data_IF_126332879670
#
_entry.id   IF_126332879670
#
_cell.length_a   1.000
_cell.length_b   1.000
_cell.length_c   1.000
_cell.angle_alpha   90.00
_cell.angle_beta   90.00
_cell.angle_gamma   90.00
#
_symmetry.space_group_name_H-M   'P 1'
#
loop_
_entity.id
_entity.type
_entity.pdbx_description
1 polymer ?
#
# COMPACT_ATOMS: atom_id res chain seq x y z
N UNK A 1 21.66 -67.66 -10.22
CA UNK A 1 20.83 -66.76 -9.95
C UNK A 1 21.11 -65.50 -9.32
N UNK A 2 22.58 -65.05 -9.78
CA UNK A 2 23.32 -63.96 -9.73
C UNK A 2 22.71 -63.21 -10.60
N UNK A 3 22.41 -63.27 -11.57
CA UNK A 3 22.25 -61.91 -12.47
C UNK A 3 21.16 -61.06 -12.59
N UNK A 4 19.78 -61.79 -12.32
CA UNK A 4 18.79 -61.22 -11.60
C UNK A 4 19.24 -60.35 -10.60
N UNK A 5 19.28 -60.76 -9.69
CA UNK A 5 19.37 -60.01 -8.69
C UNK A 5 20.04 -58.54 -8.49
N UNK A 6 21.47 -58.65 -9.74
CA UNK A 6 22.12 -57.23 -9.66
C UNK A 6 21.31 -56.30 -10.31
N UNK A 7 20.56 -56.76 -11.45
CA UNK A 7 19.47 -55.92 -11.99
C UNK A 7 18.18 -55.88 -11.40
N UNK A 8 17.83 -55.84 -10.61
CA UNK A 8 16.82 -55.78 -9.72
C UNK A 8 17.51 -54.41 -8.37
N UNK A 9 18.62 -54.73 -8.02
CA UNK A 9 19.51 -53.75 -7.26
C UNK A 9 19.69 -52.88 -8.00
N UNK A 10 19.97 -52.45 -9.13
CA UNK A 10 20.38 -51.29 -9.70
C UNK A 10 19.17 -50.53 -9.98
N UNK A 11 18.09 -51.35 -10.52
CA UNK A 11 16.95 -50.41 -10.70
C UNK A 11 15.90 -49.94 -9.26
N UNK A 12 16.37 -50.98 -8.08
CA UNK A 12 15.63 -50.40 -6.90
C UNK A 12 16.18 -48.98 -6.22
N UNK A 13 17.61 -48.69 -6.83
CA UNK A 13 18.68 -47.89 -6.42
C UNK A 13 18.60 -46.38 -7.40
N UNK A 14 18.32 -46.88 -8.75
CA UNK A 14 17.50 -45.98 -9.68
C UNK A 14 16.20 -45.38 -9.50
N UNK A 15 15.39 -46.25 -8.68
CA UNK A 15 14.18 -46.11 -8.03
C UNK A 15 14.17 -45.31 -7.30
N UNK A 16 14.99 -45.61 -6.18
CA UNK A 16 15.35 -45.11 -4.80
C UNK A 16 16.15 -43.47 -4.89
N UNK A 17 17.02 -43.01 -5.60
CA UNK A 17 17.40 -41.90 -6.23
C UNK A 17 16.52 -41.15 -6.66
N UNK A 18 15.85 -41.63 -7.75
CA UNK A 18 14.52 -41.10 -8.50
C UNK A 18 13.17 -40.64 -7.45
N UNK A 19 13.12 -41.09 -6.53
CA UNK A 19 12.42 -41.04 -5.33
C UNK A 19 12.41 -39.82 -4.17
N UNK A 20 13.87 -40.02 -3.99
CA UNK A 20 15.15 -38.79 -2.96
C UNK A 20 14.90 -37.40 -4.15
N UNK A 21 14.84 -37.48 -5.37
CA UNK A 21 14.02 -36.26 -6.24
C UNK A 21 12.71 -35.82 -5.77
N UNK A 22 12.14 -36.18 -4.68
CA UNK A 22 10.88 -35.05 -4.48
C UNK A 22 11.16 -33.78 -4.72
N UNK A 23 10.84 -33.73 -6.12
CA UNK A 23 10.92 -32.00 -5.94
C UNK A 23 9.97 -31.45 -5.96
N UNK A 24 10.72 -30.79 -4.62
CA UNK A 24 9.57 -29.70 -4.45
C UNK A 24 9.37 -29.04 -5.84
N UNK A 25 8.70 -28.25 -6.30
CA UNK A 25 8.63 -27.84 -7.58
C UNK A 25 9.03 -26.50 -7.29
N UNK A 26 9.66 -26.27 -6.85
CA UNK A 26 10.22 -24.58 -7.02
C UNK A 26 9.53 -23.98 -7.81
N UNK A 27 8.85 -22.76 -7.92
CA UNK A 27 8.34 -22.24 -8.47
C UNK A 27 10.03 -20.96 -9.55
N UNK A 28 9.71 -21.04 -10.79
CA UNK A 28 10.81 -20.43 -11.36
C UNK A 28 9.95 -19.15 -12.22
N UNK A 29 11.07 -18.34 -13.15
CA UNK A 29 10.37 -17.49 -14.04
C UNK A 29 9.45 -17.80 -15.02
N UNK A 30 9.63 -18.99 -15.29
CA UNK A 30 8.97 -19.76 -17.01
C UNK A 30 7.42 -20.42 -16.11
N UNK A 31 7.15 -20.40 -14.73
CA UNK A 31 5.60 -20.32 -14.35
C UNK A 31 4.57 -19.48 -14.77
N UNK A 32 5.68 -18.27 -15.04
CA UNK A 32 5.10 -17.00 -15.33
C UNK A 32 4.65 -15.94 -16.90
N UNK A 33 4.11 -15.58 -17.25
CA UNK A 33 3.74 -15.13 -18.53
C UNK A 33 4.82 -13.99 -18.54
N UNK A 34 5.60 -14.30 -20.12
CA UNK A 34 6.91 -13.61 -20.81
C UNK A 34 6.82 -12.33 -20.62
N UNK A 35 7.74 -11.80 -19.63
CA UNK A 35 7.89 -10.19 -19.50
C UNK A 35 6.96 -9.92 -18.04
N UNK A 36 6.52 -11.18 -17.23
CA UNK A 36 6.88 -11.11 -15.77
C UNK A 36 7.73 -10.25 -15.02
N UNK A 37 7.30 -8.56 -14.72
CA UNK A 37 8.66 -8.30 -14.48
C UNK A 37 8.12 -8.68 -12.40
N UNK A 38 9.43 -8.93 -11.64
CA UNK A 38 9.82 -9.55 -10.69
C UNK A 38 10.57 -8.06 -10.11
N UNK A 39 10.29 -7.69 -9.05
CA UNK A 39 10.98 -6.83 -8.25
C UNK A 39 10.66 -6.36 -6.67
N UNK A 40 11.55 -5.88 -5.72
CA UNK A 40 11.60 -5.27 -4.56
C UNK A 40 10.58 -3.81 -4.42
N UNK A 41 10.42 -3.43 -3.15
CA UNK A 41 10.19 -2.24 -2.70
C UNK A 41 10.61 -1.85 -1.85
N UNK A 42 10.68 -0.22 -1.43
CA UNK A 42 10.96 0.15 -0.27
C UNK A 42 9.94 1.14 -0.63
N UNK A 43 10.25 2.34 1.29
CA UNK A 43 9.61 3.77 0.72
C UNK A 43 10.77 4.62 1.55
N UNK A 44 10.42 5.92 1.03
CA UNK A 44 11.89 6.56 1.75
C UNK A 44 11.66 7.21 3.11
N UNK A 45 10.77 6.98 4.07
CA UNK A 45 11.21 7.39 5.38
C UNK A 45 11.34 5.93 5.69
N UNK A 46 11.12 4.85 5.59
CA UNK A 46 11.45 3.43 6.02
C UNK A 46 13.46 3.60 5.61
N UNK A 47 13.47 3.91 4.22
CA UNK A 47 15.04 3.63 4.05
C UNK A 47 16.43 4.36 3.74
N UNK A 48 15.56 5.94 3.49
CA UNK A 48 16.56 6.91 3.28
C UNK A 48 17.60 7.31 4.31
N UNK A 49 16.47 7.74 5.66
CA UNK A 49 17.52 8.41 6.39
C UNK A 49 17.87 9.89 5.86
N UNK A 50 18.74 9.97 6.75
CA UNK A 50 19.14 11.76 5.91
C UNK A 50 18.55 13.04 6.68
N UNK A 51 17.66 13.12 7.42
CA UNK A 51 16.62 13.89 7.80
C UNK A 51 16.55 14.98 7.53
N UNK A 52 17.93 15.33 7.86
CA UNK A 52 18.56 17.12 7.80
C UNK A 52 19.12 17.68 7.62
N UNK A 53 19.71 16.51 6.15
CA UNK A 53 20.50 16.73 4.80
C UNK A 53 20.13 17.72 4.07
N UNK A 54 20.55 18.10 2.88
CA UNK A 54 20.50 18.72 1.74
C UNK A 54 19.06 19.15 1.72
N UNK A 55 18.69 20.18 3.05
CA UNK A 55 17.44 20.75 2.79
C UNK A 55 15.91 20.26 2.79
N UNK A 56 16.11 18.90 3.10
CA UNK A 56 15.11 18.49 3.12
C UNK A 56 14.26 18.91 5.00
N UNK A 57 13.18 19.27 4.45
CA UNK A 57 12.01 19.22 5.26
C UNK A 57 11.41 17.98 6.85
N UNK A 58 10.78 18.17 7.50
CA UNK A 58 10.19 17.37 8.02
C UNK A 58 8.95 16.60 7.43
N UNK A 59 8.82 15.93 7.73
CA UNK A 59 7.38 14.98 7.84
C UNK A 59 6.91 15.00 9.02
N UNK A 60 5.31 14.67 8.90
CA UNK A 60 4.47 13.60 10.06
C UNK A 60 5.07 12.92 10.68
N UNK A 61 6.33 12.01 9.95
CA UNK A 61 6.55 11.26 10.78
C UNK A 61 7.82 11.37 11.66
N UNK A 62 8.68 12.45 10.91
CA UNK A 62 9.61 13.02 11.65
C UNK A 62 9.23 13.31 12.98
N UNK A 63 8.10 13.89 13.20
CA UNK A 63 7.56 14.38 14.52
C UNK A 63 7.07 13.55 15.31
N UNK A 64 6.29 12.53 14.67
CA UNK A 64 5.31 11.36 15.16
C UNK A 64 6.70 10.10 15.73
N UNK A 65 7.72 9.93 15.17
CA UNK A 65 8.82 9.36 15.60
C UNK A 65 9.30 9.67 16.62
N UNK A 66 9.75 10.82 17.15
CA UNK A 66 10.55 11.75 18.19
C UNK A 66 8.91 12.11 19.51
N UNK A 67 7.85 11.48 19.62
CA UNK A 67 6.87 11.80 20.33
C UNK A 67 7.04 10.55 20.98
N UNK A 68 7.15 10.85 22.58
CA UNK A 68 7.10 9.67 23.40
C UNK A 68 5.96 8.49 23.11
N UNK A 69 6.51 7.15 23.10
CA UNK A 69 5.00 6.03 23.20
C UNK A 69 4.49 5.95 21.46
N UNK A 70 5.14 6.45 20.91
CA UNK A 70 4.56 6.25 19.51
C UNK A 70 5.44 5.50 18.49
N UNK A 71 6.24 4.82 18.88
CA UNK A 71 7.13 4.03 18.47
C UNK A 71 7.53 3.01 19.29
N UNK A 72 7.14 1.55 19.78
CA UNK A 72 6.97 0.15 20.35
C UNK A 72 8.51 0.31 21.11
N UNK A 73 9.50 0.74 20.35
CA UNK A 73 10.75 -0.05 20.32
C UNK A 73 11.86 1.49 20.79
N UNK A 74 11.05 2.75 20.92
CA UNK A 74 11.79 3.35 20.91
C UNK A 74 12.58 4.52 20.60
N UNK A 75 12.45 3.86 18.65
CA UNK A 75 13.85 4.06 17.87
C UNK A 75 12.60 5.14 17.11
N UNK A 76 13.89 5.47 15.54
CA UNK A 76 13.41 6.50 14.61
C UNK A 76 13.78 6.42 13.31
N UNK A 77 13.57 7.36 12.54
CA UNK A 77 14.24 6.71 11.06
C UNK A 77 15.11 7.90 10.49
N UNK A 78 15.45 8.49 11.28
CA UNK A 78 16.73 9.68 11.40
C UNK A 78 17.89 8.70 10.59
N UNK A 79 18.38 7.62 11.03
CA UNK A 79 19.73 7.24 9.59
C UNK A 79 18.67 5.77 8.76
N UNK A 80 17.63 5.47 9.29
CA UNK A 80 17.30 4.37 8.83
C UNK A 80 18.10 3.10 8.69
N UNK A 81 18.03 2.51 6.88
CA UNK A 81 18.97 1.71 6.74
C UNK A 81 20.30 2.46 5.88
N UNK A 82 20.17 4.06 5.81
CA UNK A 82 20.88 5.22 5.41
C UNK A 82 20.95 4.58 4.03
N UNK A 83 20.33 4.34 2.76
CA UNK A 83 19.50 4.47 1.65
C UNK A 83 20.30 5.53 0.74
N UNK A 84 19.59 6.84 1.10
CA UNK A 84 20.32 8.48 0.96
C UNK A 84 21.88 8.07 0.66
N UNK A 85 22.59 7.51 1.17
CA UNK A 85 24.15 7.65 0.78
C UNK A 85 24.05 6.38 0.47
N UNK A 86 23.15 5.21 0.48
CA UNK A 86 24.40 3.84 0.00
C UNK A 86 22.94 3.54 -0.88
N UNK A 87 22.52 3.88 -2.04
CA UNK A 87 21.61 3.43 -2.93
C UNK A 87 22.23 2.08 -3.93
N UNK A 88 23.80 2.83 -3.96
CA UNK A 88 24.15 2.05 -5.51
C UNK A 88 24.45 0.74 -4.66
N UNK A 89 24.73 0.65 -3.31
CA UNK A 89 24.91 -0.66 -2.99
C UNK A 89 23.77 -1.48 -2.81
N UNK A 90 22.79 -1.05 -2.64
CA UNK A 90 21.50 -1.58 -2.36
C UNK A 90 21.06 -2.35 -3.97
N UNK A 91 21.27 -1.33 -4.95
CA UNK A 91 21.00 -1.62 -6.21
C UNK A 91 22.14 -2.77 -6.98
N UNK A 92 23.16 -2.67 -6.16
CA UNK A 92 23.98 -3.73 -6.83
C UNK A 92 23.63 -5.27 -6.25
N UNK A 93 22.51 -5.33 -5.04
CA UNK A 93 22.48 -6.52 -4.55
C UNK A 93 20.75 -6.58 -5.14
N UNK A 94 20.25 -6.23 -5.32
CA UNK A 94 19.16 -6.16 -6.61
C UNK A 94 19.19 -6.59 -8.14
N UNK A 95 20.72 -6.53 -8.37
CA UNK A 95 20.75 -6.69 -9.79
C UNK A 95 21.59 -8.41 -9.25
N UNK A 96 22.37 -8.72 -8.27
CA UNK A 96 23.08 -10.23 -7.71
C UNK A 96 21.45 -11.09 -7.53
N UNK A 97 20.57 -10.36 -7.01
CA UNK A 97 19.15 -11.28 -6.83
C UNK A 97 18.38 -11.62 -8.27
N UNK A 98 18.94 -10.40 -9.20
CA UNK A 98 17.87 -11.12 -10.65
C UNK A 98 16.72 -10.32 -10.83
N UNK A 99 16.87 -9.39 -9.92
CA UNK A 99 15.51 -8.12 -10.06
C UNK A 99 14.84 -7.25 -11.71
N UNK A 100 13.50 -7.11 -11.77
CA UNK A 100 13.85 -6.69 -13.38
C UNK A 100 13.34 -5.08 -12.45
N UNK A 101 12.45 -4.85 -11.64
CA UNK A 101 12.53 -3.33 -11.05
C UNK A 101 12.79 -2.95 -9.74
N UNK A 102 12.53 -2.15 -9.64
CA UNK A 102 12.57 -1.59 -8.30
C UNK A 102 11.37 -0.27 -7.78
N UNK A 103 10.64 -0.69 -6.81
CA UNK A 103 9.60 0.03 -6.55
C UNK A 103 9.87 0.61 -4.87
N UNK A 104 10.56 2.16 -5.25
CA UNK A 104 10.70 3.18 -4.18
C UNK A 104 9.51 4.57 -4.12
N UNK A 105 9.56 4.91 -3.39
CA UNK A 105 8.97 6.26 -3.26
C UNK A 105 9.81 7.79 -2.82
N UNK A 106 9.22 8.41 -3.63
CA UNK A 106 9.78 10.65 -3.61
C UNK A 106 9.51 10.87 -2.21
N UNK A 107 10.36 11.43 -1.47
CA UNK A 107 9.96 12.22 -0.35
C UNK A 107 9.99 13.66 -0.77
N UNK A 108 8.54 14.24 -0.25
CA UNK A 108 7.80 15.36 -0.82
C UNK A 108 8.17 16.07 -0.31
N UNK A 109 8.62 16.15 0.86
CA UNK A 109 9.69 17.22 1.88
C UNK A 109 10.80 17.39 1.72
N UNK A 110 11.76 16.54 0.50
CA UNK A 110 13.18 16.86 -0.11
C UNK A 110 12.60 17.47 -1.07
N UNK A 111 11.67 17.66 -1.94
CA UNK A 111 11.35 17.74 -2.69
C UNK A 111 10.89 19.83 -2.87
N UNK A 112 9.94 19.70 -1.53
CA UNK A 112 9.33 20.79 -1.50
C UNK A 112 9.18 20.67 0.15
N UNK A 113 10.56 21.45 0.70
CA UNK A 113 10.35 21.22 2.60
C UNK A 113 9.48 21.80 2.95
N UNK A 114 9.34 23.33 2.69
CA UNK A 114 7.46 23.45 3.01
C UNK A 114 6.21 23.18 2.29
N UNK A 115 6.45 21.81 2.13
CA UNK A 115 5.57 21.24 1.09
C UNK A 115 4.81 22.08 0.18
N UNK A 116 4.79 23.15 -0.13
CA UNK A 116 5.14 23.99 -1.53
C UNK A 116 5.86 25.05 -1.41
N UNK A 117 5.89 25.78 -2.60
CA UNK A 117 7.01 26.97 -3.00
C UNK A 117 8.27 26.12 -3.97
N UNK A 118 9.45 26.97 -3.38
CA UNK A 118 10.63 26.63 -3.56
C UNK A 118 11.37 25.28 -3.65
N UNK A 119 11.72 24.65 -5.33
CA UNK A 119 12.16 23.46 -5.38
C UNK A 119 13.30 22.88 -4.39
N UNK A 120 13.59 22.67 -3.87
CA UNK A 120 14.85 21.83 -3.35
C UNK A 120 16.23 21.26 -4.13
N UNK A 121 16.28 21.74 -5.07
CA UNK A 121 17.11 21.44 -5.94
C UNK A 121 17.87 20.18 -5.74
N UNK A 122 18.57 19.98 -4.55
CA UNK A 122 19.75 19.01 -4.10
C UNK A 122 18.68 17.30 -3.57
N UNK A 123 17.71 17.44 -3.63
CA UNK A 123 16.30 16.63 -3.21
C UNK A 123 16.07 16.08 -4.77
N UNK A 124 16.18 16.64 -5.91
CA UNK A 124 15.97 16.39 -7.35
C UNK A 124 17.16 15.76 -7.75
N UNK A 125 17.99 16.16 -7.66
CA UNK A 125 19.14 15.90 -7.91
C UNK A 125 19.77 14.46 -7.81
N UNK A 126 19.21 14.30 -6.06
CA UNK A 126 19.18 12.57 -5.52
C UNK A 126 18.37 11.97 -6.11
N UNK A 127 17.10 11.66 -6.40
CA UNK A 127 16.25 11.25 -7.15
C UNK A 127 16.96 10.50 -8.56
N UNK A 128 17.28 12.06 -9.12
CA UNK A 128 18.10 11.82 -10.04
C UNK A 128 19.26 10.97 -10.49
N UNK A 129 20.12 10.70 -9.54
CA UNK A 129 21.19 9.74 -9.55
C UNK A 129 20.76 8.31 -8.90
N UNK A 130 19.65 8.46 -8.41
CA UNK A 130 18.67 6.82 -7.92
C UNK A 130 18.39 6.70 -9.21
N UNK A 131 17.56 7.15 -10.08
CA UNK A 131 17.11 6.99 -11.56
C UNK A 131 17.84 6.67 -12.29
N UNK A 132 18.75 6.93 -11.92
CA UNK A 132 20.07 7.10 -13.66
C UNK A 132 20.78 5.18 -12.85
N UNK A 133 21.21 5.28 -11.82
CA UNK A 133 21.95 4.55 -11.40
C UNK A 133 21.00 2.94 -11.60
N UNK A 134 19.45 2.85 -11.26
CA UNK A 134 18.86 1.77 -11.59
C UNK A 134 18.64 1.58 -12.82
N UNK A 135 18.17 2.40 -14.06
CA UNK A 135 18.36 2.15 -15.80
C UNK A 135 19.59 1.91 -16.17
N UNK A 136 20.91 2.64 -15.42
CA UNK A 136 22.12 1.98 -15.80
C UNK A 136 22.68 0.24 -15.48
N UNK A 137 21.45 -0.26 -14.23
CA UNK A 137 21.91 -1.75 -14.15
C UNK A 137 20.73 -2.26 -14.71
N UNK A 138 19.84 -1.83 -15.90
CA UNK A 138 18.81 -2.78 -16.19
C UNK A 138 17.71 -2.81 -15.37
N UNK A 139 17.59 -1.96 -14.24
CA UNK A 139 16.07 -2.07 -13.08
C UNK A 139 15.44 -0.87 -13.22
N UNK A 140 14.19 -1.53 -13.89
CA UNK A 140 13.15 -0.33 -14.25
C UNK A 140 12.61 0.47 -12.77
N UNK A 141 12.18 1.58 -12.45
CA UNK A 141 11.64 2.17 -11.78
C UNK A 141 10.29 1.93 -11.60
N UNK A 142 9.82 1.88 -10.95
CA UNK A 142 8.59 2.55 -9.82
C UNK A 142 8.41 3.34 -8.83
N UNK A 143 7.61 4.43 -9.58
CA UNK A 143 7.94 5.45 -8.17
C UNK A 143 5.98 5.77 -7.64
N UNK A 144 6.48 5.70 -6.50
CA UNK A 144 5.45 5.92 -5.55
C UNK A 144 5.56 7.51 -5.19
N UNK A 145 4.54 8.48 -5.75
CA UNK A 145 4.42 9.51 -5.27
C UNK A 145 4.85 10.50 -3.89
N UNK A 146 3.43 9.74 -3.21
CA UNK A 146 3.19 9.45 -1.44
C UNK A 146 3.17 8.29 -1.15
N UNK A 147 3.83 8.05 -0.27
CA UNK A 147 4.15 6.95 0.76
C UNK A 147 4.04 7.62 2.05
N UNK A 148 2.90 8.24 2.60
CA UNK A 148 2.85 8.86 4.07
C UNK A 148 3.29 9.71 4.66
N UNK A 149 4.79 10.01 3.92
CA UNK A 149 5.80 10.92 4.14
C UNK A 149 5.60 12.66 4.24
N UNK A 150 3.62 12.67 4.65
CA UNK A 150 3.36 14.22 4.81
C UNK A 150 4.33 15.37 5.15
N UNK A 151 4.73 16.20 4.77
CA UNK A 151 5.80 17.68 5.01
C UNK A 151 5.20 18.12 5.89
N UNK A 152 5.51 18.41 7.54
CA UNK A 152 4.94 18.79 8.91
C UNK A 152 4.40 20.25 8.39
N UNK A 153 4.92 21.07 7.50
CA UNK A 153 4.37 22.45 7.28
C UNK A 153 3.27 22.22 6.96
N UNK A 154 2.91 21.74 6.41
CA UNK A 154 1.48 21.46 5.53
C UNK A 154 0.58 20.61 6.81
N UNK A 155 0.58 19.80 7.41
CA UNK A 155 0.09 19.62 8.73
C UNK A 155 0.19 20.44 9.57
N UNK A 156 0.68 21.75 10.19
CA UNK A 156 1.34 22.50 10.69
C UNK A 156 0.35 23.44 10.28
N UNK A 157 0.16 23.82 9.24
CA UNK A 157 -0.64 24.84 8.08
C UNK A 157 -2.32 24.81 8.12
N UNK A 158 -2.76 23.60 8.03
CA UNK A 158 -3.89 22.96 7.46
C UNK A 158 -4.25 21.95 7.70
N UNK A 159 -3.36 21.08 8.67
CA UNK A 159 -3.51 19.68 9.10
C UNK A 159 -4.14 18.68 7.94
N UNK A 160 -3.17 19.17 6.81
CA UNK A 160 -2.57 18.34 5.84
C UNK A 160 -3.91 17.80 5.43
N UNK A 161 -4.12 16.38 4.86
CA UNK A 161 -5.32 15.39 4.47
C UNK A 161 -6.73 16.00 4.98
N UNK A 162 -6.87 16.59 6.29
CA UNK A 162 -8.32 17.18 6.53
C UNK A 162 -8.56 18.35 5.92
N UNK A 163 -7.86 18.96 5.19
CA UNK A 163 -8.04 20.35 4.05
C UNK A 163 -8.47 19.89 2.93
N UNK A 164 -9.06 20.42 2.25
CA UNK A 164 -9.65 20.56 0.26
C UNK A 164 -7.71 21.27 -0.04
N UNK A 165 -6.98 21.98 0.42
CA UNK A 165 -5.95 22.41 -0.20
C UNK A 165 -4.65 21.57 -0.33
N UNK A 166 -4.73 20.51 0.31
CA UNK A 166 -3.79 18.82 -0.17
C UNK A 166 -3.94 18.61 -1.76
N UNK A 167 -5.30 19.05 -1.77
CA UNK A 167 -5.34 18.64 -3.45
C UNK A 167 -4.32 19.14 -4.05
N UNK A 168 -4.21 20.09 -4.23
CA UNK A 168 -3.65 21.18 -5.25
C UNK A 168 -2.28 21.63 -4.47
N UNK A 169 -1.65 21.47 -3.48
CA UNK A 169 -0.18 21.10 -2.87
C UNK A 169 0.24 20.04 -3.63
N UNK A 170 -0.55 18.91 -3.68
CA UNK A 170 -0.18 17.12 -3.47
C UNK A 170 -0.22 17.38 -5.39
N UNK A 171 -0.86 17.82 -6.04
CA UNK A 171 -0.81 17.84 -7.02
C UNK A 171 0.14 18.32 -8.19
N UNK A 172 0.52 19.96 -7.48
CA UNK A 172 1.69 20.68 -7.87
C UNK A 172 3.15 19.68 -7.33
N UNK A 173 3.17 19.00 -5.98
CA UNK A 173 4.51 18.10 -6.08
C UNK A 173 4.56 16.69 -7.40
N UNK A 174 3.43 16.31 -7.19
CA UNK A 174 3.19 15.01 -8.59
C UNK A 174 3.74 15.46 -9.66
N UNK A 175 3.42 17.14 -10.18
CA UNK A 175 3.33 17.69 -11.40
C UNK A 175 5.07 17.62 -11.65
N UNK A 176 5.72 18.39 -10.53
CA UNK A 176 6.77 18.08 -10.03
C UNK A 176 7.43 17.09 -10.54
N UNK A 177 7.45 16.10 -9.99
CA UNK A 177 7.77 15.03 -10.13
C UNK A 177 8.18 14.52 -11.80
N UNK A 178 7.21 14.76 -12.11
CA UNK A 178 6.21 14.63 -14.10
C UNK A 178 7.43 15.33 -14.84
N UNK A 179 7.56 16.76 -14.52
CA UNK A 179 8.46 17.25 -14.87
C UNK A 179 9.55 17.12 -15.04
N UNK A 180 10.52 16.34 -13.90
CA UNK A 180 11.86 16.38 -13.43
C UNK A 180 12.45 14.60 -13.49
N UNK A 181 11.64 13.88 -13.66
CA UNK A 181 11.51 12.45 -13.56
C UNK A 181 10.74 11.54 -14.94
N UNK A 182 9.96 12.20 -15.12
CA UNK A 182 8.92 11.43 -16.11
C UNK A 182 9.45 11.08 -17.60
N UNK A 183 10.56 11.91 -18.21
CA UNK A 183 11.82 11.64 -19.45
C UNK A 183 12.21 9.59 -19.43
N UNK A 184 12.14 9.83 -18.00
CA UNK A 184 12.87 7.78 -17.57
C UNK A 184 11.64 7.52 -16.79
N UNK A 185 11.32 7.82 -15.80
CA UNK A 185 10.08 6.51 -15.13
C UNK A 185 8.43 6.95 -15.63
N UNK A 186 8.28 5.54 -15.64
CA UNK A 186 7.00 5.32 -16.63
C UNK A 186 6.11 4.64 -16.10
N UNK A 187 6.36 4.04 -14.78
CA UNK A 187 5.19 3.49 -13.69
C UNK A 187 5.32 4.22 -12.69
N UNK A 188 3.83 5.21 -12.70
CA UNK A 188 3.90 5.73 -11.21
C UNK A 188 2.97 5.34 -10.59
N UNK A 189 2.77 5.73 -9.06
CA UNK A 189 1.95 4.81 -7.69
C UNK A 189 1.54 6.23 -7.43
N UNK A 190 0.37 7.10 -7.65
CA UNK A 190 -0.26 8.12 -6.33
C UNK A 190 0.20 7.88 -5.34
N UNK A 191 -0.29 6.88 -4.81
CA UNK A 191 -1.21 6.91 -3.07
C UNK A 191 -0.48 5.24 -2.82
N UNK A 192 0.25 5.22 -2.00
CA UNK A 192 0.20 3.56 -1.10
C UNK A 192 -0.14 3.80 -0.38
N UNK A 193 -1.35 2.75 -0.22
CA UNK A 193 -1.99 2.18 0.73
C UNK A 193 -2.92 3.25 1.60
N UNK A 194 -3.86 3.80 0.56
CA UNK A 194 -4.93 4.59 1.36
C UNK A 194 -5.45 4.91 2.44
N UNK A 195 -6.26 3.13 2.52
CA UNK A 195 -7.04 2.72 3.49
C UNK A 195 -6.13 2.87 4.88
N UNK A 196 -4.99 2.15 4.56
CA UNK A 196 -4.17 1.62 6.34
C UNK A 196 -4.33 3.53 6.70
N UNK A 197 -3.47 4.06 5.46
CA UNK A 197 -3.82 5.24 5.70
C UNK A 197 -4.20 6.46 6.55
N UNK A 198 -5.30 5.88 5.87
CA UNK A 198 -6.43 7.10 6.88
C UNK A 198 -7.15 6.39 8.01
N UNK A 199 -7.01 5.22 8.37
CA UNK A 199 -7.48 4.43 9.18
C UNK A 199 -6.19 4.62 10.30
N UNK A 200 -5.10 4.24 10.35
CA UNK A 200 -4.24 4.30 10.94
C UNK A 200 -3.55 5.83 11.58
N UNK A 201 -4.13 6.42 10.62
CA UNK A 201 -3.32 7.96 11.14
C UNK A 201 -4.39 8.78 11.66
N UNK A 202 -6.01 8.20 11.41
CA UNK A 202 -7.38 9.32 11.61
C UNK A 202 -8.18 8.61 12.32
N UNK A 203 -8.47 6.99 12.47
CA UNK A 203 -9.14 6.50 13.15
C UNK A 203 -7.94 5.63 14.47
N UNK A 204 -7.30 4.58 14.37
CA UNK A 204 -6.68 4.22 15.13
C UNK A 204 -5.43 5.26 16.00
N UNK A 205 -5.22 5.93 14.86
CA UNK A 205 -4.37 6.83 15.42
C UNK A 205 -2.60 6.28 16.12
N UNK A 206 -2.23 5.04 15.70
CA UNK A 206 -1.41 4.66 15.52
C UNK A 206 -0.34 5.23 14.73
N UNK A 207 -0.56 5.06 13.88
CA UNK A 207 0.53 5.60 12.70
C UNK A 207 0.20 7.60 12.70
N UNK A 208 1.94 8.73 12.00
CA UNK A 208 1.23 9.55 12.00
C UNK A 208 0.19 10.32 11.15
N UNK A 209 -0.80 11.15 11.60
CA UNK A 209 -0.44 12.18 12.59
C UNK A 209 -0.95 11.73 14.08
N UNK A 210 -1.86 10.34 13.70
CA UNK A 210 -1.51 9.92 15.27
C UNK A 210 -3.26 10.46 15.58
N UNK A 211 -4.11 10.80 14.67
CA UNK A 211 -5.33 11.38 15.83
C UNK A 211 -6.70 10.53 15.84
N UNK A 212 -7.00 10.52 16.57
CA UNK A 212 -7.99 9.94 16.72
C UNK A 212 -9.37 10.13 17.96
N UNK A 213 -10.51 9.69 18.07
CA UNK A 213 -11.59 9.75 19.07
C UNK A 213 -10.99 9.77 20.15
N UNK A 214 -11.12 10.58 21.49
CA UNK A 214 -10.62 10.10 22.89
C UNK A 214 -11.14 9.19 23.74
N UNK A 215 -12.35 9.35 23.11
CA UNK A 215 -13.11 7.97 24.34
C UNK A 215 -12.74 6.61 24.87
N UNK A 216 -11.72 6.11 23.85
CA UNK A 216 -10.91 4.77 23.94
C UNK A 216 -9.48 5.32 23.58
N UNK A 217 -8.83 6.15 23.21
CA UNK A 217 -7.70 5.72 22.73
C UNK A 217 -6.83 7.16 23.50
N UNK A 218 -6.65 6.84 24.86
CA UNK A 218 -5.84 8.21 25.68
C UNK A 218 -4.62 8.73 25.40
N UNK A 219 -4.42 8.18 24.37
CA UNK A 219 -3.15 9.09 23.80
C UNK A 219 -2.95 9.35 22.54
N UNK A 220 -4.03 9.75 21.56
CA UNK A 220 -4.24 10.28 20.72
C UNK A 220 -4.39 12.03 21.33
N UNK A 221 -3.70 13.03 20.07
CA UNK A 221 -3.31 14.44 20.91
C UNK A 221 -4.88 14.78 20.21
N UNK A 222 -6.23 14.37 19.84
CA UNK A 222 -6.99 14.65 19.30
C UNK A 222 -7.43 14.30 18.31
N UNK A 223 -8.63 14.70 17.83
CA UNK A 223 -9.43 14.04 16.40
C UNK A 223 -10.78 13.53 16.57
N UNK A 224 -11.29 13.19 15.38
CA UNK A 224 -12.40 12.11 15.15
C UNK A 224 -12.93 11.06 14.18
N UNK A 225 -12.56 10.01 15.07
CA UNK A 225 -12.57 8.47 14.43
C UNK A 225 -13.88 8.65 13.67
N UNK A 226 -14.98 9.24 13.97
CA UNK A 226 -16.10 9.01 13.06
C UNK A 226 -16.32 9.65 11.60
N UNK A 227 -15.32 10.33 11.11
CA UNK A 227 -15.44 11.40 10.12
C UNK A 227 -14.02 11.76 9.32
N UNK A 228 -13.07 11.80 10.30
CA UNK A 228 -11.67 12.03 10.10
C UNK A 228 -11.23 11.15 8.48
N UNK A 229 -11.14 9.68 9.05
CA UNK A 229 -10.89 8.86 7.69
C UNK A 229 -11.63 9.01 6.15
N UNK A 230 -13.04 9.39 6.43
CA UNK A 230 -13.77 9.67 5.44
C UNK A 230 -13.60 11.06 4.64
N UNK A 231 -12.99 12.23 5.46
CA UNK A 231 -12.57 13.56 4.63
C UNK A 231 -11.33 12.97 4.14
N UNK A 232 -10.19 12.26 4.64
CA UNK A 232 -9.02 11.88 4.51
C UNK A 232 -8.92 11.66 2.99
N UNK A 233 -9.61 10.00 3.43
CA UNK A 233 -10.29 9.14 1.87
C UNK A 233 -10.94 9.73 0.60
N UNK A 234 -11.75 10.99 0.88
CA UNK A 234 -12.30 11.47 -0.56
C UNK A 234 -11.25 12.84 -0.90
N UNK A 235 -10.06 13.52 -0.08
CA UNK A 235 -9.31 13.64 -0.81
C UNK A 235 -8.16 13.29 -1.24
N UNK A 236 -7.97 12.04 -1.08
CA UNK A 236 -7.23 11.19 -1.54
C UNK A 236 -7.71 11.33 -3.11
N UNK A 237 -8.55 10.32 -3.01
CA UNK A 237 -9.66 9.93 -4.12
C UNK A 237 -9.35 11.22 -5.39
N UNK A 238 -9.60 12.76 -4.87
CA UNK A 238 -9.74 13.71 -5.87
C UNK A 238 -8.13 14.58 -6.32
N UNK A 239 -7.45 13.83 -5.24
CA UNK A 239 -5.92 14.40 -5.38
C UNK A 239 -5.41 13.68 -6.60
N UNK A 240 -5.44 11.68 -6.47
CA UNK A 240 -5.30 11.37 -7.78
C UNK A 240 -5.93 11.33 -8.76
N UNK A 241 -7.37 11.79 -8.95
CA UNK A 241 -8.11 12.23 -10.18
C UNK A 241 -7.54 13.11 -10.50
N UNK A 242 -6.96 13.81 -10.09
CA UNK A 242 -6.08 15.97 -10.30
C UNK A 242 -5.08 15.50 -11.27
N UNK A 243 -4.04 14.69 -10.08
CA UNK A 243 -2.88 14.37 -10.81
C UNK A 243 -2.91 13.38 -12.31
N UNK A 244 -3.98 12.26 -12.21
CA UNK A 244 -4.05 11.57 -13.25
C UNK A 244 -4.80 12.38 -14.39
N UNK A 245 -5.41 13.96 -14.15
CA UNK A 245 -5.74 14.25 -15.47
C UNK A 245 -4.44 14.85 -16.21
N UNK A 246 -3.61 15.51 -14.70
CA UNK A 246 -2.41 16.39 -15.46
C UNK A 246 -1.62 15.54 -15.91
N UNK A 247 -1.46 14.40 -15.43
CA UNK A 247 -0.64 13.43 -15.94
C UNK A 247 -0.91 12.72 -17.48
N UNK A 248 -2.25 12.81 -17.82
CA UNK A 248 -2.75 12.53 -18.94
C UNK A 248 -2.90 13.12 -20.37
N UNK A 249 -3.20 14.73 -19.65
CA UNK A 249 -3.39 15.59 -20.33
C UNK A 249 -1.36 16.18 -21.16
N UNK A 250 -1.14 16.12 -20.07
CA UNK A 250 0.72 17.02 -20.04
C UNK A 250 1.40 16.43 -20.56
N UNK A 251 1.42 15.40 -19.67
CA UNK A 251 2.77 13.93 -19.91
C UNK A 251 2.71 13.20 -20.55
N UNK A 252 1.58 12.20 -20.46
CA UNK A 252 1.44 10.72 -21.13
C UNK A 252 1.71 10.71 -22.64
N UNK A 253 1.05 11.39 -23.05
CA UNK A 253 1.61 11.72 -24.71
C UNK A 253 2.88 11.92 -25.27
N UNK A 254 3.50 12.50 -24.26
CA UNK A 254 5.16 12.83 -24.58
C UNK A 254 6.64 11.56 -23.51
N UNK A 255 5.92 10.92 -22.67
CA UNK A 255 6.25 10.30 -22.01
C UNK A 255 6.05 8.78 -21.85
N UNK A 256 4.95 8.46 -22.15
CA UNK A 256 4.51 6.79 -22.73
C UNK A 256 4.35 6.49 -21.35
N UNK A 257 4.67 6.90 -20.19
CA UNK A 257 4.29 6.30 -18.95
C UNK A 257 2.65 5.70 -18.60
N UNK A 258 2.54 5.22 -17.28
CA UNK A 258 1.15 4.95 -16.91
C UNK A 258 1.18 5.25 -15.44
N UNK A 259 -0.34 5.16 -14.88
CA UNK A 259 -0.41 5.81 -13.74
C UNK A 259 -1.19 5.03 -13.09
N UNK A 260 -0.94 4.70 -11.33
CA UNK A 260 -2.50 3.71 -10.80
C UNK A 260 -2.19 4.02 -9.47
N UNK A 261 -2.18 3.40 -8.29
CA UNK A 261 -2.49 3.28 -6.99
C UNK A 261 -2.60 1.65 -6.17
N UNK A 262 -1.35 1.68 -5.18
CA UNK A 262 -1.24 0.60 -4.45
C UNK A 262 -1.92 0.71 -3.41
N UNK A 263 -3.31 -0.20 -3.38
CA UNK A 263 -3.97 -0.53 -1.91
C UNK A 263 -3.38 -1.69 -1.31
N UNK A 264 -3.65 -1.63 0.09
CA UNK A 264 -4.02 -2.38 0.82
C UNK A 264 -4.86 -3.16 1.06
N UNK A 265 -4.75 -5.06 1.03
CA UNK A 265 -5.83 -5.89 0.76
C UNK A 265 -5.67 -7.03 1.54
N UNK A 266 -6.53 -7.02 2.41
CA UNK A 266 -6.61 -8.05 3.19
C UNK A 266 -8.06 -9.07 2.20
N UNK A 267 -7.60 -10.31 1.93
CA UNK A 267 -8.56 -11.13 1.58
C UNK A 267 -9.62 -11.36 3.32
N UNK A 268 -10.69 -11.44 2.85
CA UNK A 268 -11.74 -11.61 3.80
C UNK A 268 -12.25 -13.20 3.52
N UNK A 269 -12.26 -14.50 4.13
CA UNK A 269 -13.21 -15.20 4.16
C UNK A 269 -14.59 -15.33 5.61
N UNK A 270 -15.75 -15.82 5.15
CA UNK A 270 -16.71 -15.73 5.98
C UNK A 270 -16.25 -16.67 7.18
N UNK A 271 -16.63 -16.44 8.40
CA UNK A 271 -16.35 -17.37 9.70
C UNK A 271 -17.13 -18.44 9.81
N UNK A 272 -18.37 -18.58 9.12
CA UNK A 272 -19.41 -19.58 8.98
C UNK A 272 -19.79 -19.50 7.39
N UNK A 273 -20.20 -20.83 7.51
CA UNK A 273 -21.04 -20.36 5.89
C UNK A 273 -22.92 -20.43 6.64
N UNK A 274 -22.82 -19.17 6.76
CA UNK A 274 -23.95 -18.33 6.95
C UNK A 274 -24.29 -17.16 6.27
N UNK A 275 -25.42 -16.91 5.46
CA UNK A 275 -25.55 -15.73 4.86
C UNK A 275 -25.42 -14.61 5.62
N UNK A 276 -25.30 -13.97 6.54
CA UNK A 276 -24.83 -13.06 7.58
C UNK A 276 -23.43 -12.79 7.60
N UNK A 277 -22.86 -13.56 7.63
CA UNK A 277 -21.20 -14.10 7.77
C UNK A 277 -20.49 -13.96 6.33
N UNK A 278 -21.24 -14.28 5.36
CA UNK A 278 -20.81 -14.20 3.81
C UNK A 278 -20.88 -12.71 3.57
N UNK A 279 -22.16 -12.04 3.91
CA UNK A 279 -22.64 -10.55 3.48
C UNK A 279 -21.48 -9.64 4.52
N UNK A 280 -21.29 -10.40 5.61
CA UNK A 280 -19.64 -9.56 6.66
C UNK A 280 -18.51 -9.63 6.07
N UNK A 281 -18.20 -10.65 5.23
CA UNK A 281 -16.89 -10.91 4.78
C UNK A 281 -17.14 -9.84 3.28
N UNK A 282 -17.97 -9.41 2.56
CA UNK A 282 -18.15 -8.75 1.38
C UNK A 282 -17.96 -7.31 1.92
N UNK A 283 -18.70 -6.82 2.87
CA UNK A 283 -18.91 -5.78 3.57
C UNK A 283 -17.55 -5.18 4.19
N UNK A 284 -16.61 -5.91 4.42
CA UNK A 284 -15.12 -5.59 4.71
C UNK A 284 -14.26 -5.99 3.77
N UNK A 285 -14.74 -6.68 2.83
CA UNK A 285 -13.97 -6.08 1.71
C UNK A 285 -14.86 -4.78 0.78
N UNK A 286 -15.39 -4.49 0.81
CA UNK A 286 -15.90 -3.32 0.53
C UNK A 286 -15.60 -1.77 1.48
N UNK A 287 -15.64 -2.37 2.82
CA UNK A 287 -14.95 -0.75 3.43
C UNK A 287 -13.04 -0.93 3.56
N UNK A 288 -12.47 -1.89 2.86
CA UNK A 288 -11.39 -2.01 2.94
C UNK A 288 -10.50 -1.43 1.26
N UNK A 289 -10.95 -2.52 0.27
CA UNK A 289 -10.71 -1.91 -0.86
C UNK A 289 -11.76 -1.41 -1.92
N UNK A 290 -13.13 -1.89 -1.72
CA UNK A 290 -14.13 -1.26 -2.74
C UNK A 290 -13.98 0.47 -2.03
N UNK A 291 -13.80 0.84 -0.60
CA UNK A 291 -13.98 2.42 -0.27
C UNK A 291 -13.15 3.51 -1.35
N UNK A 292 -11.81 2.89 -2.06
CA UNK A 292 -11.19 3.89 -3.14
C UNK A 292 -11.69 3.15 -4.05
N UNK A 293 -11.32 1.61 -4.71
CA UNK A 293 -11.61 1.10 -6.10
C UNK A 293 -13.17 1.26 -6.29
N UNK A 294 -14.03 1.32 -5.99
CA UNK A 294 -15.11 1.64 -6.62
C UNK A 294 -15.37 3.59 -6.80
N UNK A 295 -15.01 4.10 -6.17
CA UNK A 295 -15.11 5.60 -6.82
C UNK A 295 -14.20 5.47 -8.26
N UNK A 296 -12.95 5.00 -8.22
CA UNK A 296 -12.46 5.14 -9.54
C UNK A 296 -12.78 4.20 -10.73
N UNK A 297 -13.71 3.56 -10.38
CA UNK A 297 -14.14 2.35 -11.68
C UNK A 297 -15.36 2.74 -11.77
N UNK A 298 -16.51 3.31 -11.07
CA UNK A 298 -18.39 3.39 -10.79
C UNK A 298 -18.44 4.92 -10.83
N UNK A 299 -17.54 5.27 -9.78
CA UNK A 299 -17.78 7.37 -10.06
C UNK A 299 -18.24 7.22 -8.63
N UNK A 300 -18.69 6.22 -7.59
CA UNK A 300 -19.22 6.39 -6.30
C UNK A 300 -19.02 5.19 -4.89
N UNK A 301 -19.01 5.76 -3.65
CA UNK A 301 -18.48 4.72 -3.02
C UNK A 301 -19.36 3.03 -2.68
N UNK A 302 -19.11 2.48 -2.64
CA UNK A 302 -19.79 1.31 -2.20
C UNK A 302 -21.26 1.11 -1.44
N UNK A 303 -22.32 1.03 -1.78
CA UNK A 303 -23.15 0.99 -1.79
C UNK A 303 -23.82 0.44 -0.22
N UNK A 304 -23.12 -0.14 0.20
CA UNK A 304 -22.42 -0.44 1.65
C UNK A 304 -22.39 0.14 3.02
N UNK A 305 -21.44 1.02 1.87
CA UNK A 305 -20.83 1.99 2.77
C UNK A 305 -22.05 3.50 3.05
N UNK A 306 -22.33 3.67 2.05
CA UNK A 306 -23.43 4.84 2.09
C UNK A 306 -24.88 4.76 2.19
N UNK A 307 -24.98 3.64 2.82
CA UNK A 307 -25.96 3.00 3.79
C UNK A 307 -25.63 2.83 5.22
N UNK A 308 -24.21 2.55 5.30
CA UNK A 308 -23.82 2.25 6.78
C UNK A 308 -23.36 3.68 7.73
N UNK A 309 -22.66 4.30 6.65
CA UNK A 309 -22.01 5.80 6.90
C UNK A 309 -22.87 6.70 6.88
N UNK A 310 -23.56 6.82 5.94
CA UNK A 310 -24.38 8.13 5.88
C UNK A 310 -23.80 8.99 5.89
N UNK A 311 -24.44 10.28 6.22
CA UNK A 311 -23.89 11.92 5.92
C UNK A 311 -22.52 12.00 5.96
N UNK A 312 -21.87 11.34 6.88
CA UNK A 312 -20.41 11.61 7.43
C UNK A 312 -19.40 11.09 5.99
N UNK A 313 -19.84 10.18 5.14
CA UNK A 313 -19.31 10.11 4.03
C UNK A 313 -19.37 11.40 3.19
N UNK A 314 -18.62 11.33 2.53
CA UNK A 314 -18.13 12.23 1.56
C UNK A 314 -19.33 12.52 -0.08
N UNK A 315 -20.36 13.20 -0.30
CA UNK A 315 -21.07 13.09 -1.40
C UNK A 315 -19.72 13.38 -2.55
N UNK A 316 -20.06 12.97 -3.85
CA UNK A 316 -19.21 13.30 -4.82
C UNK A 316 -20.18 14.05 -5.63
N UNK A 317 -19.64 15.61 -6.11
CA UNK A 317 -20.53 16.37 -7.30
C UNK A 317 -20.46 15.52 -8.32
N UNK A 318 -21.32 15.83 -9.03
CA UNK A 318 -21.19 15.20 -10.76
C UNK A 318 -20.17 15.59 -11.66
N UNK A 319 -19.74 16.58 -11.40
CA UNK A 319 -18.39 16.82 -12.02
C UNK A 319 -16.91 15.52 -11.26
N UNK A 320 -17.20 15.79 -10.12
CA UNK A 320 -16.45 15.17 -9.53
C UNK A 320 -16.01 13.75 -9.79
N UNK A 321 -17.49 13.10 -10.03
CA UNK A 321 -18.22 11.46 -10.45
C UNK A 321 -17.24 11.44 -11.87
N UNK A 322 -17.64 12.78 -12.81
CA UNK A 322 -16.48 12.33 -13.98
C UNK A 322 -15.34 11.99 -13.81
N UNK A 323 -14.83 12.89 -12.75
CA UNK A 323 -13.11 13.52 -13.48
C UNK A 323 -12.37 12.14 -12.43
N UNK A 324 -13.08 11.28 -11.42
CA UNK A 324 -12.79 10.40 -10.47
C UNK A 324 -12.25 8.94 -11.47
N UNK A 325 -13.71 8.88 -11.85
CA UNK A 325 -14.32 7.54 -12.73
C UNK A 325 -12.93 7.57 -13.79
N UNK A 326 -12.09 5.94 -13.71
CA UNK A 326 -11.24 6.25 -15.22
C UNK A 326 -10.12 6.57 -15.05
N UNK A 327 -10.12 6.85 -13.43
CA UNK A 327 -8.75 7.87 -13.24
C UNK A 327 -7.19 6.63 -13.58
N UNK A 328 -7.61 5.72 -13.37
CA UNK A 328 -6.74 4.63 -13.02
C UNK A 328 -6.40 3.99 -14.23
N UNK A 329 -4.69 3.47 -14.67
CA UNK A 329 -4.18 3.24 -16.41
C UNK A 329 -3.83 1.50 -15.24
N UNK A 330 -3.44 1.20 -14.50
CA UNK A 330 -3.55 -0.28 -13.54
C UNK A 330 -3.15 -0.29 -11.93
N UNK A 331 -3.88 -1.03 -11.26
CA UNK A 331 -4.18 -1.16 -10.03
C UNK A 331 -3.11 -1.91 -9.25
N UNK A 332 -2.17 -1.26 -8.28
CA UNK A 332 -1.78 -1.81 -7.58
C UNK A 332 -1.95 -2.78 -5.87
N UNK A 333 -1.47 -3.97 -5.68
CA UNK A 333 -2.01 -5.06 -4.43
C UNK A 333 -1.67 -5.04 -3.60
N UNK A 334 -1.37 -4.58 -2.74
CA UNK A 334 -0.86 -4.85 -1.44
C UNK A 334 -0.97 -5.83 -0.67
N UNK A 335 -1.01 -7.19 -0.67
CA UNK A 335 -1.42 -8.31 0.02
C UNK A 335 -0.61 -9.34 0.61
N UNK A 336 -1.06 -9.24 2.38
CA UNK A 336 0.10 -9.93 2.94
C UNK A 336 -0.44 -10.78 3.93
N UNK A 337 -1.79 -10.87 3.92
CA UNK A 337 -2.79 -12.17 4.87
C UNK A 337 -4.20 -12.23 4.27
N UNK A 338 -4.88 -13.04 5.03
CA UNK A 338 -6.66 -13.09 5.04
C UNK A 338 -6.84 -13.59 6.32
N UNK A 339 -8.04 -12.82 6.09
CA UNK A 339 -8.80 -12.78 7.79
C UNK A 339 -10.10 -13.25 7.67
N UNK A 340 -10.44 -14.09 8.78
CA UNK A 340 -12.16 -14.22 9.03
C UNK A 340 -12.97 -13.09 9.61
N UNK A 341 -13.96 -12.76 8.39
CA UNK A 341 -15.36 -12.11 9.05
C UNK A 341 -16.34 -12.62 9.75
N UNK A 342 -17.22 -12.04 10.44
CA UNK A 342 -18.75 -12.55 11.10
C UNK A 342 -19.45 -11.60 11.51
N UNK A 343 -20.49 -11.31 11.25
CA UNK A 343 -21.11 -10.43 11.26
C UNK A 343 -21.23 -9.98 12.66
N UNK A 344 -21.10 -8.68 13.20
CA UNK A 344 -21.59 -8.15 14.48
C UNK A 344 -22.82 -7.44 14.77
N UNK A 345 -23.41 -8.32 15.55
CA UNK A 345 -24.97 -9.07 15.92
C UNK A 345 -25.46 -7.46 16.66
N UNK A 346 -24.30 -7.44 17.40
CA UNK A 346 -24.21 -6.57 19.05
C UNK A 346 -24.37 -5.17 18.78
N UNK A 347 -23.70 -4.55 17.54
CA UNK A 347 -22.91 -3.22 17.43
C UNK A 347 -22.66 -2.42 18.39
N UNK A 348 -22.67 -2.84 19.88
CA UNK A 348 -22.22 -2.00 21.23
C UNK A 348 -21.41 -0.97 21.34
N UNK A 349 -20.19 -1.58 20.13
CA UNK A 349 -18.97 -0.71 20.08
C UNK A 349 -19.25 0.51 19.17
N UNK A 350 -19.58 -0.10 18.02
CA UNK A 350 -20.12 0.83 16.81
C UNK A 350 -20.89 2.02 17.09
N UNK A 351 -22.25 1.62 17.88
CA UNK A 351 -22.69 2.77 18.62
C UNK A 351 -22.26 3.26 19.77
N UNK A 352 -21.01 2.92 20.49
CA UNK A 352 -20.70 3.70 21.23
C UNK A 352 -19.73 4.82 20.60
N UNK A 353 -18.80 4.25 19.81
CA UNK A 353 -17.44 5.25 19.47
C UNK A 353 -17.84 5.70 18.17
N UNK A 354 -18.78 5.39 17.41
CA UNK A 354 -19.14 5.67 15.83
C UNK A 354 -18.16 6.12 15.09
N UNK A 355 -16.82 5.19 15.06
CA UNK A 355 -16.03 5.36 14.57
C UNK A 355 -15.59 4.35 13.19
N UNK A 356 -14.60 5.02 12.39
CA UNK A 356 -15.11 3.96 10.84
C UNK A 356 -14.99 2.82 10.90
N UNK A 357 -13.91 2.30 11.81
CA UNK A 357 -13.26 0.87 11.77
C UNK A 357 -14.89 -0.25 11.71
N UNK A 358 -15.45 0.92 12.75
CA UNK A 358 -17.34 -0.51 13.21
C UNK A 358 -18.46 -0.40 12.05
N UNK A 359 -18.08 0.80 11.15
CA UNK A 359 -18.99 0.98 10.20
C UNK A 359 -18.94 -0.23 9.43
N UNK A 360 -18.55 -0.86 9.27
CA UNK A 360 -18.32 -2.20 7.94
C UNK A 360 -19.76 -3.13 8.86
N UNK A 361 -19.51 -2.99 10.20
CA UNK A 361 -20.52 -4.24 10.94
C UNK A 361 -19.62 -5.49 10.88
N UNK A 362 -18.91 -5.79 10.68
CA UNK A 362 -18.39 -7.23 10.56
C UNK A 362 -17.38 -7.06 11.29
N UNK A 363 -16.95 -8.39 12.60
CA UNK A 363 -15.73 -8.69 13.16
C UNK A 363 -14.81 -9.09 12.44
N UNK A 364 -13.66 -8.98 11.94
CA UNK A 364 -12.68 -9.53 11.41
C UNK A 364 -11.59 -9.71 12.45
N UNK A 365 -11.27 -11.19 12.13
CA UNK A 365 -10.11 -11.54 12.94
C UNK A 365 -9.02 -12.74 12.12
N UNK A 366 -8.04 -12.71 12.49
CA UNK A 366 -6.67 -13.53 11.66
C UNK A 366 -6.99 -15.37 12.45
N UNK A 367 -8.33 -15.61 13.08
CA UNK A 367 -8.48 -16.82 14.19
C UNK A 367 -9.79 -17.29 13.78
N UNK A 368 -10.42 -18.72 13.98
CA UNK A 368 -11.58 -19.26 14.32
C UNK A 368 -11.44 -19.86 15.65
N UNK A 369 -11.96 -19.24 16.53
CA UNK A 369 -11.58 -19.95 18.07
C UNK A 369 -10.47 -19.82 18.26
N UNK A 370 -9.60 -21.14 18.16
CA UNK A 370 -8.15 -21.06 18.71
C UNK A 370 -7.17 -21.44 17.26
N UNK A 371 -8.04 -21.39 16.68
CA UNK A 371 -6.71 -21.86 14.87
C UNK A 371 -6.68 -20.77 13.95
N UNK A 372 -5.72 -19.97 13.78
CA UNK A 372 -5.45 -19.04 12.89
C UNK A 372 -6.28 -19.61 11.59
N UNK A 373 -6.25 -18.60 10.93
CA UNK A 373 -6.49 -18.86 9.51
C UNK A 373 -5.02 -19.47 8.23
N UNK A 374 -5.40 -20.19 7.53
CA UNK A 374 -4.50 -20.78 7.15
C UNK A 374 -3.62 -22.17 7.29
N UNK A 375 -3.04 -23.01 6.30
CA UNK A 375 -2.33 -24.11 7.32
C UNK A 375 -0.78 -23.71 6.98
N UNK A 376 -0.30 -24.09 8.26
CA UNK A 376 0.99 -23.98 8.89
C UNK A 376 1.77 -24.66 7.61
N UNK A 377 2.16 -24.00 5.77
CA UNK A 377 2.63 -25.25 5.52
C UNK A 377 3.98 -23.62 4.53
N UNK A 378 5.16 -23.93 4.85
CA UNK A 378 6.12 -22.95 4.32
C UNK A 378 6.85 -22.57 5.36
N UNK A 379 7.90 -21.67 5.05
CA UNK A 379 9.03 -20.87 6.24
C UNK A 379 7.70 -20.35 7.17
N UNK A 380 8.60 -20.02 8.55
CA UNK A 380 7.95 -19.29 9.60
C UNK A 380 7.53 -17.71 9.07
N UNK A 381 7.80 -17.35 8.13
CA UNK A 381 7.48 -16.36 7.56
C UNK A 381 6.52 -16.26 6.71
N UNK A 382 5.81 -17.13 5.51
CA UNK A 382 4.55 -16.51 4.73
C UNK A 382 3.56 -17.83 4.67
N UNK A 383 2.28 -18.06 5.55
CA UNK A 383 1.10 -18.73 4.66
C UNK A 383 0.24 -18.64 3.68
N UNK A 384 0.87 -19.46 2.82
CA UNK A 384 -0.10 -19.52 1.55
C UNK A 384 -0.84 -20.85 1.65
N UNK A 385 -1.97 -20.59 0.95
CA UNK A 385 -3.30 -21.64 0.91
C UNK A 385 -3.74 -21.75 -0.67
N UNK A 386 -3.95 -22.49 -1.06
CA UNK A 386 -4.17 -23.21 -2.19
C UNK A 386 -5.58 -23.21 -2.02
N UNK A 387 -6.00 -22.48 -2.62
CA UNK A 387 -7.68 -22.50 -3.21
C UNK A 387 -7.89 -24.12 -4.31
N UNK A 388 -8.59 -24.89 -4.06
CA UNK A 388 -8.70 -25.69 -4.80
C UNK A 388 -10.02 -25.52 -5.65
N UNK A 389 -10.40 -24.85 -6.56
CA UNK A 389 -10.65 -25.03 -7.41
C UNK A 389 -11.36 -26.32 -8.28
N UNK A 390 -12.46 -26.77 -7.62
CA UNK A 390 -13.22 -27.75 -8.25
C UNK A 390 -13.85 -27.01 -9.81
N UNK A 391 -13.38 -27.09 -10.38
CA UNK A 391 -14.00 -26.66 -11.72
C UNK A 391 -14.98 -27.60 -12.54
N UNK A 392 -15.98 -27.45 -11.65
CA UNK A 392 -17.09 -27.78 -12.25
C UNK A 392 -17.82 -27.76 -13.26
N UNK A 393 -17.23 -28.25 -14.22
CA UNK A 393 -17.84 -28.23 -15.84
C UNK A 393 -19.37 -28.48 -16.18
N UNK A 394 -20.16 -27.96 -16.49
CA UNK A 394 -21.65 -28.43 -16.36
C UNK A 394 -21.60 -27.41 -18.32
#
# INVERSE_FOLDING_TARGET
MTYNNRLVCLLLVIYGISSFFSSVSSLSRADFPSGFVFGTASSSFQYEGAVKEDGRGPTVWDKFSHSFGKVIDFSNADVAVDQYHRFNANIQLMVDMGMDAYGFSIAWSRIYPSGSGTINQAGIDHYNKLINALLAKGIEPYVTIYHWDLPQALDDKYKGWLDSQIITDYARFAETCFEQFGDRVKHWITFNEPHTFAIQGYDVGLQAPGRCSILLRLFCPGGNSATEPYIVGHHVLLAHATVADIYRKKYKATQGGSLGIAFDVMWYEPMDNKPEDIDAANRAQDFQLGWFMEPLFFGDYPASMRKRVGDRLPKFTPSEVAFVKGSLDFVGINHYTTWYARNNSTNFIGVILNDTLADSGAITLPFKGVKPIGDKRGSTFVEMRRKDYEQKRR
#
